data_IF_105855612906
#
_entry.id   IF_105855612906
#
_cell.length_a   1.000
_cell.length_b   1.000
_cell.length_c   1.000
_cell.angle_alpha   90.00
_cell.angle_beta   90.00
_cell.angle_gamma   90.00
#
_symmetry.space_group_name_H-M   'P 1'
#
loop_
_entity.id
_entity.type
_entity.pdbx_description
1 polymer ?
#
# COMPACT_ATOMS: atom_id res chain seq x y z
N UNK A 1 -13.17 13.33 24.09
CA UNK A 1 -12.50 11.85 23.31
C UNK A 1 -12.26 12.81 21.80
N UNK A 2 -11.18 13.09 20.99
CA UNK A 2 -10.88 13.57 20.30
C UNK A 2 -10.67 12.30 19.21
N UNK A 3 -12.16 12.31 18.67
CA UNK A 3 -11.91 11.29 17.38
C UNK A 3 -10.89 11.60 16.36
N UNK A 4 -9.76 11.09 16.12
CA UNK A 4 -9.10 10.91 15.05
C UNK A 4 -9.75 10.36 13.89
N UNK A 5 -9.05 11.03 12.62
CA UNK A 5 -10.34 10.89 11.37
C UNK A 5 -8.87 10.07 10.77
N UNK A 6 -9.17 8.97 10.28
CA UNK A 6 -8.01 7.81 9.89
C UNK A 6 -9.07 7.45 8.37
N UNK A 7 -8.06 7.95 7.48
CA UNK A 7 -8.13 7.79 6.40
C UNK A 7 -7.68 6.93 5.14
N UNK A 8 -8.41 5.43 5.12
CA UNK A 8 -7.26 4.50 3.71
C UNK A 8 -7.35 4.94 2.39
N UNK A 9 -6.54 4.82 2.00
CA UNK A 9 -6.24 5.05 0.69
C UNK A 9 -5.73 3.64 -0.33
N UNK A 10 -6.58 3.73 -1.40
CA UNK A 10 -5.64 2.59 -2.27
C UNK A 10 -5.08 3.12 -3.36
N UNK A 11 -4.04 2.71 -4.22
CA UNK A 11 -3.49 3.06 -5.45
C UNK A 11 -3.18 1.91 -6.15
N UNK A 12 -2.93 1.97 -7.35
CA UNK A 12 -2.48 0.48 -7.86
C UNK A 12 -0.82 1.28 -8.91
N UNK A 13 -0.27 0.51 -8.16
CA UNK A 13 1.28 0.97 -8.80
C UNK A 13 1.67 -0.32 -9.83
N UNK A 14 2.08 0.19 -10.99
CA UNK A 14 3.15 -1.27 -11.56
C UNK A 14 4.68 -0.45 -11.68
N UNK A 15 5.45 -1.56 -11.00
CA UNK A 15 6.61 -2.19 -11.30
C UNK A 15 7.09 -2.70 -12.48
N UNK A 16 7.88 -1.80 -13.53
CA UNK A 16 8.27 -2.09 -14.81
C UNK A 16 9.73 -3.25 -14.52
N UNK A 17 10.01 -4.04 -12.93
CA UNK A 17 11.35 -4.69 -12.93
C UNK A 17 10.93 -5.36 -11.38
N UNK A 18 11.84 -6.14 -11.66
CA UNK A 18 11.20 -7.26 -10.14
C UNK A 18 12.21 -6.21 -9.12
N UNK A 19 11.95 -6.19 -7.90
CA UNK A 19 11.77 -5.28 -7.00
C UNK A 19 11.76 -6.86 -5.53
N UNK A 20 12.40 -6.12 -4.19
CA UNK A 20 12.40 -7.09 -2.95
C UNK A 20 11.70 -6.52 -2.26
N UNK A 21 11.50 -6.63 -0.81
CA UNK A 21 10.56 -5.95 0.50
C UNK A 21 11.48 -6.44 1.62
N UNK A 22 11.80 -5.58 2.12
CA UNK A 22 12.30 -5.87 3.50
C UNK A 22 11.10 -6.89 4.41
N UNK A 23 11.25 -7.78 5.03
CA UNK A 23 10.49 -8.48 5.82
C UNK A 23 9.80 -9.46 4.64
N UNK A 24 10.07 -9.54 3.58
CA UNK A 24 9.54 -10.67 2.55
C UNK A 24 10.63 -11.73 1.70
N UNK A 25 10.40 -13.23 2.48
CA UNK A 25 11.21 -13.65 1.61
C UNK A 25 11.08 -13.63 0.16
N UNK A 26 11.63 -13.20 -0.47
CA UNK A 26 11.97 -13.48 -2.16
C UNK A 26 11.59 -11.89 -3.03
N UNK A 27 12.29 -12.14 -4.01
CA UNK A 27 11.91 -11.07 -5.18
C UNK A 27 10.65 -10.73 -5.83
N UNK A 28 9.73 -10.30 -6.10
CA UNK A 28 8.62 -9.95 -6.11
C UNK A 28 8.69 -9.19 -7.78
N UNK A 29 7.75 -10.50 -8.68
CA UNK A 29 7.58 -10.35 -10.26
C UNK A 29 7.36 -8.42 -10.62
N UNK A 30 8.47 -8.12 -11.55
CA UNK A 30 7.33 -6.97 -11.96
C UNK A 30 6.17 -6.85 -12.82
N UNK A 31 5.00 -6.10 -12.45
CA UNK A 31 3.65 -6.31 -12.39
C UNK A 31 3.01 -4.87 -11.71
N UNK A 32 1.64 -5.48 -11.83
CA UNK A 32 1.00 -4.32 -10.80
C UNK A 32 0.68 -4.14 -9.48
N UNK A 33 0.64 -3.89 -8.57
CA UNK A 33 0.60 -4.18 -7.42
C UNK A 33 -0.43 -3.26 -6.68
N UNK A 34 -1.44 -3.44 -5.57
CA UNK A 34 -2.61 -2.44 -4.67
C UNK A 34 -1.78 -2.21 -3.65
N UNK A 35 -1.29 -0.62 -3.85
CA UNK A 35 -0.77 -0.13 -2.71
C UNK A 35 -1.85 0.55 -1.44
N UNK A 36 -2.14 0.17 -0.20
CA UNK A 36 -3.02 0.77 0.72
C UNK A 36 -2.36 1.42 1.52
N UNK A 37 -2.82 2.54 1.93
CA UNK A 37 -2.21 3.83 2.99
C UNK A 37 -2.93 4.15 3.95
N UNK A 38 -2.73 3.75 5.41
CA UNK A 38 -3.63 4.46 6.49
C UNK A 38 -3.29 5.62 6.47
N UNK A 39 -3.72 6.95 6.76
CA UNK A 39 -4.11 7.69 6.71
C UNK A 39 -4.23 8.78 7.98
N UNK A 40 -4.30 9.66 8.93
CA UNK A 40 -4.40 9.55 10.45
C UNK A 40 -4.55 11.46 10.15
N UNK A 41 -5.58 12.23 9.83
CA UNK A 41 -5.91 13.36 10.19
C UNK A 41 -5.43 14.13 11.44
N UNK A 42 -4.38 14.92 11.64
CA UNK A 42 -4.05 15.77 12.33
C UNK A 42 -4.69 16.97 12.63
N UNK A 43 -5.90 16.75 13.45
CA UNK A 43 -7.31 17.92 13.13
C UNK A 43 -6.35 19.06 14.14
N UNK A 44 -5.46 18.99 15.03
CA UNK A 44 -4.52 20.01 15.76
C UNK A 44 -3.97 20.97 15.54
N UNK A 45 -3.95 20.99 14.44
CA UNK A 45 -2.89 22.18 13.07
C UNK A 45 -3.55 23.19 12.94
N UNK A 46 -3.76 24.24 12.54
CA UNK A 46 -4.32 25.09 11.76
C UNK A 46 -4.85 25.08 10.18
N UNK A 47 -4.21 23.82 9.67
CA UNK A 47 -4.67 23.15 8.39
C UNK A 47 -4.53 21.79 8.72
N UNK A 48 -5.86 21.01 7.40
CA UNK A 48 -5.86 19.67 7.86
C UNK A 48 -4.36 18.86 7.08
N UNK A 49 -3.33 18.36 7.94
CA UNK A 49 -2.02 17.42 7.81
C UNK A 49 -2.39 16.10 8.20
N UNK A 50 -2.21 15.43 6.55
CA UNK A 50 -2.57 13.81 6.85
C UNK A 50 -1.37 13.59 7.20
N UNK A 51 -0.82 12.21 8.28
CA UNK A 51 0.08 11.38 8.36
C UNK A 51 -0.05 10.06 8.08
N UNK A 52 1.33 9.51 7.32
CA UNK A 52 1.05 8.03 7.03
C UNK A 52 1.54 7.28 8.26
N UNK A 53 0.53 6.47 8.84
CA UNK A 53 0.54 5.80 9.85
C UNK A 53 0.71 4.01 9.39
N UNK A 54 0.23 3.72 8.17
CA UNK A 54 0.74 2.66 7.81
C UNK A 54 0.61 2.31 6.39
N UNK A 55 1.61 1.33 5.56
CA UNK A 55 1.38 1.30 4.11
C UNK A 55 1.30 -0.11 4.33
N UNK A 56 0.57 -0.97 3.29
CA UNK A 56 0.18 -2.33 2.50
C UNK A 56 0.51 -1.91 1.29
N UNK A 57 1.29 -3.46 1.12
CA UNK A 57 0.85 -3.51 -0.55
C UNK A 57 0.49 -5.09 -1.05
N UNK A 58 -0.56 -5.08 -1.66
CA UNK A 58 -1.19 -6.68 -2.30
C UNK A 58 -0.28 -7.26 -3.13
N UNK A 59 0.25 -8.07 -2.74
CA UNK A 59 0.85 -8.76 -4.02
C UNK A 59 -0.01 -10.07 -4.55
N UNK A 60 -0.02 -10.14 -5.80
CA UNK A 60 -0.69 -10.67 -7.01
C UNK A 60 0.08 -12.31 -6.58
N UNK A 61 -0.81 -13.70 -6.65
CA UNK A 61 -0.90 -14.65 -6.48
C UNK A 61 0.71 -14.72 -7.12
N UNK A 62 1.37 -15.47 -6.39
CA UNK A 62 2.68 -16.36 -7.32
C UNK A 62 2.40 -17.56 -7.71
N UNK A 63 2.26 -17.05 -9.37
CA UNK A 63 1.64 -18.34 -10.14
C UNK A 63 2.63 -18.91 -10.43
N UNK A 64 3.75 -19.42 -9.91
CA UNK A 64 5.16 -19.85 -10.63
C UNK A 64 6.25 -20.26 -9.35
N UNK A 65 5.62 -20.93 -8.25
CA UNK A 65 6.16 -21.73 -7.35
C UNK A 65 5.36 -22.99 -7.21
N UNK A 66 5.50 -24.34 -7.99
CA UNK A 66 4.52 -25.12 -7.45
C UNK A 66 4.53 -25.61 -6.11
N UNK A 67 3.46 -25.48 -5.45
CA UNK A 67 2.67 -26.74 -4.54
C UNK A 67 1.38 -25.77 -4.39
N UNK A 68 0.16 -26.74 -4.58
CA UNK A 68 -0.60 -27.10 -4.42
C UNK A 68 -1.46 -26.30 -3.56
N UNK A 69 -1.31 -25.18 -2.72
CA UNK A 69 -1.96 -24.38 -1.99
C UNK A 69 -3.17 -23.16 -2.33
N UNK A 70 -4.13 -23.11 -2.09
CA UNK A 70 -4.85 -22.49 -2.41
C UNK A 70 -4.32 -20.92 -1.96
N UNK A 71 -4.10 -19.93 -2.97
CA UNK A 71 -3.13 -19.18 -3.33
C UNK A 71 -4.03 -17.75 -2.66
N UNK A 72 -3.75 -17.40 -1.35
CA UNK A 72 -4.28 -16.13 -0.58
C UNK A 72 -3.50 -15.60 -1.03
N UNK A 73 -3.93 -14.19 -1.75
CA UNK A 73 -3.59 -13.04 -1.51
C UNK A 73 -2.74 -12.59 -0.22
N UNK A 74 -1.49 -11.92 -0.71
CA UNK A 74 -0.36 -12.31 0.69
C UNK A 74 -0.40 -9.98 0.70
N UNK A 75 -0.65 -9.80 1.76
CA UNK A 75 -0.93 -8.15 2.36
C UNK A 75 0.70 -8.27 3.57
N UNK A 76 1.48 -7.36 2.78
CA UNK A 76 2.84 -7.26 3.47
C UNK A 76 2.64 -5.62 3.70
N UNK A 77 3.27 -5.21 5.28
CA UNK A 77 3.12 -4.02 5.98
C UNK A 77 4.78 -3.62 5.12
N UNK A 78 4.73 -2.61 4.53
CA UNK A 78 5.80 -1.90 3.84
C UNK A 78 6.36 -0.49 4.79
N UNK A 79 7.37 -0.08 4.71
CA UNK A 79 7.72 1.18 5.29
C UNK A 79 7.18 2.71 4.17
N UNK A 80 6.76 3.44 4.39
CA UNK A 80 6.59 4.85 3.46
C UNK A 80 7.73 4.83 2.97
N UNK A 81 9.14 5.11 3.62
CA UNK A 81 10.18 5.60 2.68
C UNK A 81 10.74 4.15 2.13
N UNK A 82 10.54 2.91 1.98
CA UNK A 82 11.24 2.15 1.66
C UNK A 82 10.11 1.89 0.30
N UNK A 83 8.61 2.17 0.70
CA UNK A 83 7.95 2.45 -0.61
C UNK A 83 8.20 3.72 -1.83
N UNK A 84 8.56 4.91 -1.37
CA UNK A 84 8.96 6.17 -2.34
C UNK A 84 10.29 5.64 -2.60
N UNK A 85 10.90 4.65 -2.14
CA UNK A 85 12.47 4.48 -3.00
C UNK A 85 12.32 3.54 -4.29
N UNK A 86 11.19 2.31 -4.10
CA UNK A 86 10.69 1.37 -4.71
C UNK A 86 9.80 2.13 -6.06
N UNK A 87 9.29 2.74 -5.49
CA UNK A 87 8.31 4.10 -6.39
C UNK A 87 9.40 4.89 -7.27
N UNK A 88 10.32 5.26 -6.87
CA UNK A 88 10.71 6.12 -7.74
C UNK A 88 11.60 5.44 -8.64
N UNK A 89 12.09 3.72 -9.11
CA UNK A 89 12.01 3.20 -9.98
C UNK A 89 11.16 2.31 -10.53
N UNK A 90 9.53 2.92 -10.51
CA UNK A 90 8.28 2.08 -10.64
C UNK A 90 7.85 3.75 -11.65
N UNK A 91 7.21 3.70 -12.81
CA UNK A 91 6.06 4.35 -13.51
C UNK A 91 4.97 4.21 -12.68
N UNK A 92 4.96 5.07 -12.07
CA UNK A 92 3.88 4.98 -11.36
C UNK A 92 2.48 6.51 -12.37
N UNK A 93 1.74 5.69 -12.60
CA UNK A 93 0.81 6.20 -13.24
C UNK A 93 -0.08 6.71 -12.12
N UNK A 94 -0.37 8.13 -11.66
CA UNK A 94 -1.25 8.36 -10.06
C UNK A 94 -2.47 8.30 -10.53
N UNK A 95 -3.30 6.92 -10.10
CA UNK A 95 -4.34 6.46 -10.14
C UNK A 95 -4.95 7.34 -9.53
N UNK A 96 -5.84 9.18 -9.29
CA UNK A 96 -6.38 9.74 -9.18
C UNK A 96 -8.01 9.43 -8.63
N UNK A 97 -8.08 7.99 -8.23
CA UNK A 97 -9.69 7.36 -7.80
C UNK A 97 -10.05 7.83 -6.55
N UNK A 98 -11.05 8.80 -6.31
CA UNK A 98 -11.84 9.42 -4.77
C UNK A 98 -12.28 8.56 -4.63
N UNK A 99 -11.78 7.18 -3.84
CA UNK A 99 -12.65 6.50 -2.83
C UNK A 99 -12.98 7.05 -1.66
N UNK A 100 -14.05 7.68 -1.18
CA UNK A 100 -13.88 8.13 -0.02
C UNK A 100 -14.56 6.74 0.99
N UNK A 101 -14.05 5.97 1.28
CA UNK A 101 -13.95 5.01 2.28
C UNK A 101 -14.46 5.78 3.69
N UNK A 102 -15.81 5.96 3.72
CA UNK A 102 -16.23 6.48 5.12
C UNK A 102 -16.20 5.14 5.83
N UNK A 103 -15.24 5.98 7.11
CA UNK A 103 -15.45 5.12 8.55
C UNK A 103 -16.49 3.98 9.05
N UNK A 104 -16.48 2.61 8.97
CA UNK A 104 -17.34 2.17 8.96
C UNK A 104 -17.12 2.27 10.87
N UNK A 105 -18.48 2.74 11.01
CA UNK A 105 -18.35 3.07 12.61
C UNK A 105 -19.17 1.36 13.92
N UNK A 106 -17.64 1.75 14.72
CA UNK A 106 -18.25 0.54 15.53
C UNK A 106 -19.48 1.19 16.57
#
# INVERSE_FOLDING_TARGET
>A
MSTAFTRTTARTVTFTRPFELNGMDGVQPAGSYVVETDEELIDSLSFPVYRRTATWIHLPHADGRSNGGLGMAQTALIDPDELDRILASAETEPQYGSQEHGSQGR
#
